data_IF_147555400600
#
_entry.id   IF_147555400600
#
_cell.length_a   1.000
_cell.length_b   1.000
_cell.length_c   1.000
_cell.angle_alpha   90.00
_cell.angle_beta   90.00
_cell.angle_gamma   90.00
#
_symmetry.space_group_name_H-M   'P 1'
#
loop_
_entity.id
_entity.type
_entity.pdbx_description
1 polymer ?
#
# COMPACT_ATOMS: atom_id res chain seq x y z
N UNK A 1 12.27 -17.24 13.80
CA UNK A 1 11.01 -16.87 12.82
C UNK A 1 11.23 -16.72 11.72
N UNK A 2 10.58 -17.79 10.73
CA UNK A 2 10.90 -16.91 9.18
C UNK A 2 10.40 -15.49 8.75
N UNK A 3 11.10 -14.73 8.42
CA UNK A 3 10.83 -12.98 8.03
C UNK A 3 9.38 -13.76 7.78
N UNK A 4 8.91 -13.86 6.86
CA UNK A 4 7.40 -14.29 5.94
C UNK A 4 6.18 -14.37 7.10
N UNK A 5 6.76 -15.52 8.42
CA UNK A 5 5.72 -15.98 9.21
C UNK A 5 5.30 -14.39 10.09
N UNK A 6 6.21 -13.65 10.31
CA UNK A 6 6.48 -12.59 10.76
C UNK A 6 4.99 -11.28 9.95
N UNK A 7 5.47 -11.56 9.04
CA UNK A 7 4.67 -10.16 7.63
C UNK A 7 3.07 -10.87 7.98
N UNK A 8 3.71 -12.21 7.80
CA UNK A 8 1.96 -12.16 7.86
C UNK A 8 1.03 -12.67 8.77
N UNK A 9 1.75 -12.49 10.02
CA UNK A 9 0.98 -12.02 11.73
C UNK A 9 0.87 -10.60 11.10
N UNK A 10 2.00 -9.71 11.50
CA UNK A 10 2.05 -8.27 11.24
C UNK A 10 0.48 -8.47 10.07
N UNK A 11 0.63 -8.49 9.10
CA UNK A 11 -0.73 -8.34 8.05
C UNK A 11 -1.95 -8.87 8.88
N UNK A 12 -2.31 -9.76 9.80
CA UNK A 12 -3.26 -10.29 9.59
C UNK A 12 -3.60 -9.13 10.74
N UNK A 13 -2.71 -8.87 11.47
CA UNK A 13 -2.85 -7.93 12.59
C UNK A 13 -3.44 -6.53 12.11
N UNK A 14 -2.64 -5.94 10.93
CA UNK A 14 -2.87 -5.09 10.74
C UNK A 14 -4.34 -4.86 10.11
N UNK A 15 -4.95 -5.83 9.33
CA UNK A 15 -6.53 -6.18 8.79
C UNK A 15 -7.24 -5.78 10.18
N UNK A 16 -6.76 -6.82 11.02
CA UNK A 16 -7.94 -6.08 12.19
C UNK A 16 -7.77 -4.87 12.47
N UNK A 17 -7.18 -4.28 13.38
CA UNK A 17 -7.33 -3.17 13.52
C UNK A 17 -7.49 -2.00 12.21
N UNK A 18 -7.61 -1.78 10.99
CA UNK A 18 -8.59 -1.47 10.31
C UNK A 18 -9.53 -1.51 10.03
N UNK A 19 -10.01 -2.86 9.87
CA UNK A 19 -11.48 -3.04 10.18
C UNK A 19 -12.02 -2.39 11.33
N UNK A 20 -11.47 -2.23 12.25
CA UNK A 20 -11.60 -1.64 13.92
C UNK A 20 -12.08 0.00 13.32
N UNK A 21 -10.81 0.66 12.81
CA UNK A 21 -10.80 1.76 13.00
C UNK A 21 -12.15 2.59 11.43
N UNK A 22 -12.32 1.69 10.58
CA UNK A 22 -13.13 1.71 9.37
C UNK A 22 -14.79 1.64 10.23
N UNK A 23 -15.18 0.95 11.04
CA UNK A 23 -16.20 0.87 11.78
C UNK A 23 -16.53 2.23 12.77
N UNK A 24 -15.30 2.38 13.15
CA UNK A 24 -15.31 3.62 14.30
C UNK A 24 -15.59 4.85 13.06
N UNK A 25 -14.79 4.57 11.97
CA UNK A 25 -15.22 6.39 11.44
C UNK A 25 -16.45 5.99 10.82
N UNK A 26 -16.91 5.28 10.40
CA UNK A 26 -18.60 4.98 9.97
C UNK A 26 -19.43 5.32 10.85
N UNK A 27 -19.04 5.21 12.21
CA UNK A 27 -20.07 5.42 13.19
C UNK A 27 -20.57 6.81 13.68
N UNK A 28 -18.97 7.17 13.73
CA UNK A 28 -18.19 8.84 14.46
C UNK A 28 -18.36 9.64 13.51
N UNK A 29 -18.77 9.37 11.82
CA UNK A 29 -18.69 10.47 10.65
C UNK A 29 -19.76 11.52 11.72
N UNK A 30 -19.02 13.07 11.18
CA UNK A 30 -19.54 13.73 11.55
C UNK A 30 -20.39 14.44 10.44
N UNK A 31 -20.09 14.35 8.95
CA UNK A 31 -21.29 14.78 8.38
C UNK A 31 -22.22 13.46 7.85
N UNK A 32 -23.73 13.44 8.25
CA UNK A 32 -24.22 12.73 7.87
C UNK A 32 -25.26 13.14 6.77
N UNK A 33 -24.72 13.97 6.03
CA UNK A 33 -25.47 14.49 4.40
C UNK A 33 -24.51 13.34 3.65
N UNK A 34 -23.66 13.30 3.89
CA UNK A 34 -22.55 12.62 3.30
C UNK A 34 -22.16 11.76 4.17
N UNK A 35 -22.98 10.17 4.08
CA UNK A 35 -22.37 8.86 5.36
C UNK A 35 -21.13 8.28 4.54
N UNK A 36 -20.35 8.14 5.31
CA UNK A 36 -18.86 7.44 4.73
C UNK A 36 -19.56 6.39 5.00
N UNK A 37 -18.90 4.93 3.78
CA UNK A 37 -19.42 3.58 3.47
C UNK A 37 -18.00 2.80 3.52
N UNK A 38 -18.14 1.65 3.59
CA UNK A 38 -17.29 0.84 3.27
C UNK A 38 -16.65 0.65 1.82
N UNK A 39 -17.51 1.53 0.92
CA UNK A 39 -16.94 1.77 -0.38
C UNK A 39 -15.77 2.62 -0.48
N UNK A 40 -15.69 3.67 0.56
CA UNK A 40 -14.85 4.74 0.27
C UNK A 40 -13.54 4.15 0.84
N UNK A 41 -13.36 3.34 1.56
CA UNK A 41 -12.54 2.14 1.87
C UNK A 41 -11.87 1.38 1.10
N UNK A 42 -12.76 0.78 -0.14
CA UNK A 42 -11.97 -0.03 -1.22
C UNK A 42 -10.04 0.39 -1.35
N UNK A 43 -9.73 1.37 -1.67
CA UNK A 43 -7.96 1.29 -1.66
C UNK A 43 -7.60 1.18 -0.81
N UNK A 44 -7.82 1.34 0.57
CA UNK A 44 -6.48 1.13 1.60
C UNK A 44 -6.85 -0.35 2.13
N UNK A 45 -7.60 -1.44 1.55
CA UNK A 45 -8.08 -2.68 1.75
C UNK A 45 -7.19 -3.21 0.53
N UNK A 46 -7.50 -2.32 -0.83
CA UNK A 46 -6.42 -3.33 -1.62
C UNK A 46 -4.65 -3.41 -1.12
N UNK A 47 -4.17 -2.06 -0.61
CA UNK A 47 -3.29 -1.78 -0.34
C UNK A 47 -2.90 -2.53 0.95
N UNK A 48 -3.26 -2.90 2.41
CA UNK A 48 -3.40 -4.02 2.80
C UNK A 48 -2.62 -5.66 2.68
N UNK A 49 -4.24 -5.52 1.87
CA UNK A 49 -3.60 -7.09 0.73
C UNK A 49 -2.64 -6.65 0.03
N UNK A 50 -1.79 -6.14 -0.91
CA UNK A 50 -0.93 -5.89 -1.86
C UNK A 50 0.23 -6.04 -0.59
N UNK A 51 0.07 -5.61 0.68
CA UNK A 51 1.40 -5.95 1.67
C UNK A 51 2.32 -7.49 1.58
N UNK A 52 0.91 -8.40 1.22
CA UNK A 52 0.98 -9.38 1.24
C UNK A 52 2.16 -10.46 -0.06
N UNK A 53 2.02 -9.47 -0.75
CA UNK A 53 3.00 -9.70 -2.00
C UNK A 53 3.36 -8.80 -2.94
N UNK A 54 4.63 -8.11 -2.43
CA UNK A 54 5.12 -6.90 -2.76
C UNK A 54 5.77 -6.85 -4.03
N UNK A 55 5.62 -8.24 -4.80
CA UNK A 55 5.69 -8.14 -6.28
C UNK A 55 3.97 -7.76 -7.82
N UNK A 56 2.82 -7.43 -6.32
CA UNK A 56 1.26 -7.05 -6.95
C UNK A 56 1.02 -5.96 -6.14
N UNK A 57 1.74 -5.14 -5.87
CA UNK A 57 1.23 -3.75 -5.19
C UNK A 57 1.51 -3.03 -6.25
N UNK A 58 0.22 -1.95 -6.89
CA UNK A 58 0.22 -1.22 -7.71
C UNK A 58 1.04 0.40 -6.81
N UNK A 59 2.04 0.57 -7.50
CA UNK A 59 2.78 1.98 -7.15
C UNK A 59 3.71 1.87 -6.50
N UNK A 60 4.36 -0.06 -6.42
CA UNK A 60 5.28 -0.15 -5.83
C UNK A 60 6.27 -0.59 -7.27
N UNK A 61 6.40 0.42 -7.97
CA UNK A 61 7.66 -0.17 -9.27
C UNK A 61 8.65 -0.33 -8.78
N UNK A 62 9.10 -1.85 -8.70
CA UNK A 62 10.06 -2.40 -8.63
C UNK A 62 11.95 -1.22 -7.74
N UNK A 63 12.18 -1.08 -7.18
CA UNK A 63 13.45 -0.85 -6.12
C UNK A 63 14.17 -1.98 -5.55
N UNK A 64 13.58 -3.03 -5.23
CA UNK A 64 14.21 -4.06 -4.40
C UNK A 64 15.14 -5.12 -4.88
N UNK A 65 14.90 -5.33 -6.37
CA UNK A 65 15.45 -6.08 -7.29
C UNK A 65 15.71 -5.84 -8.89
N UNK A 66 16.19 -4.43 -8.61
CA UNK A 66 16.81 -4.38 -9.92
C UNK A 66 18.70 -4.56 -9.76
N UNK A 67 18.60 -5.55 -10.55
CA UNK A 67 20.46 -6.31 -10.66
C UNK A 67 20.90 -4.91 -10.62
N UNK A 68 22.22 -4.91 -10.21
CA UNK A 68 23.19 -3.26 -10.21
C UNK A 68 23.29 -3.31 -12.05
N UNK A 69 23.36 -2.26 -12.69
CA UNK A 69 23.92 -1.95 -13.67
C UNK A 69 24.86 -2.63 -14.44
N UNK A 70 25.71 -2.96 -13.46
CA UNK A 70 26.76 -3.74 -13.95
C UNK A 70 26.05 -5.36 -14.32
N UNK A 71 25.54 -5.95 -13.61
CA UNK A 71 24.41 -7.33 -13.90
C UNK A 71 22.99 -7.09 -14.82
N UNK A 72 22.98 -5.84 -15.44
CA UNK A 72 22.10 -5.48 -16.20
C UNK A 72 20.89 -5.07 -15.98
N UNK A 73 21.03 -4.17 -14.60
CA UNK A 73 19.77 -3.07 -14.45
C UNK A 73 19.57 -2.01 -14.96
N UNK A 74 18.78 -0.98 -15.05
CA UNK A 74 18.35 0.34 -15.65
C UNK A 74 19.91 0.86 -15.67
N UNK A 75 20.05 1.80 -16.65
CA UNK A 75 21.26 2.41 -16.46
C UNK A 75 20.97 3.74 -16.61
N UNK A 76 19.82 3.98 -16.87
CA UNK A 76 18.96 5.27 -16.92
C UNK A 76 18.31 5.67 -15.74
N UNK A 77 18.48 6.64 -15.25
CA UNK A 77 17.48 7.40 -14.36
C UNK A 77 16.53 8.37 -15.06
N UNK A 78 15.90 8.35 -14.67
CA UNK A 78 14.56 9.26 -15.19
C UNK A 78 15.01 10.37 -14.20
N UNK A 79 15.25 11.41 -15.26
CA UNK A 79 15.59 12.59 -14.65
C UNK A 79 14.17 13.31 -15.55
N UNK A 80 12.93 13.94 -14.94
CA UNK A 80 11.86 14.30 -15.39
C UNK A 80 12.02 15.93 -14.77
N UNK A 81 13.09 16.52 -14.88
CA UNK A 81 13.18 17.96 -14.45
C UNK A 81 11.96 18.44 -14.79
N UNK A 82 11.80 19.15 -13.59
CA UNK A 82 9.97 19.92 -13.73
C UNK A 82 10.34 21.10 -14.71
N UNK A 83 9.21 21.36 -15.49
CA UNK A 83 8.91 22.31 -16.83
C UNK A 83 9.51 23.19 -16.41
N UNK A 84 10.46 24.12 -17.19
CA UNK A 84 11.17 25.40 -16.99
C UNK A 84 9.78 26.15 -16.85
N UNK A 85 9.96 27.54 -16.70
CA UNK A 85 8.68 28.66 -17.20
C UNK A 85 8.86 29.54 -17.82
#
# INVERSE_FOLDING_TARGET
MDNDDARRQFISQLWQRFEQLQAWAEENWPDKDNPLSSADFVEARKEILGLRNPSQTPGHARLENEPDPEQGGAQYVDLNPAPWP
#
